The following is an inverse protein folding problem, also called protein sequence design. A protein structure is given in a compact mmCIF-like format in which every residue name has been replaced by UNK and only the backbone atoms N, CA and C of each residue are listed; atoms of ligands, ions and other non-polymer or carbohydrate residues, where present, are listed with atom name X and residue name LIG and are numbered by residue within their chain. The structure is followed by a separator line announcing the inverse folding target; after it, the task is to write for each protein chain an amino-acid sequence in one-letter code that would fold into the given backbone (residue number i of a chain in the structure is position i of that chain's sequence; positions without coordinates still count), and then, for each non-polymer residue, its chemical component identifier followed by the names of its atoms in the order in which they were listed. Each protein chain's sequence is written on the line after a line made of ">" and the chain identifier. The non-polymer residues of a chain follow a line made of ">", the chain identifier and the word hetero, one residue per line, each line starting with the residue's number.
data_IF_908054875064
#
_entry.id   IF_908054875064
#
_cell.length_a   1.000
_cell.length_b   1.000
_cell.length_c   1.000
_cell.angle_alpha   90.00
_cell.angle_beta   90.00
_cell.angle_gamma   90.00
#
_symmetry.space_group_name_H-M   'P 1'
#
loop_
_entity.id
_entity.type
_entity.pdbx_description
1 polymer ?
#
# COMPACT_ATOMS: atom_id res chain seq x y z
N UNK A 1 -24.59 -40.49 55.76
CA UNK A 1 -24.70 -39.77 55.38
C UNK A 1 -23.44 -38.58 54.49
N UNK A 2 -23.93 -37.92 54.03
CA UNK A 2 -23.83 -36.84 52.87
C UNK A 2 -23.39 -37.49 51.62
N UNK A 3 -24.37 -36.97 50.40
CA UNK A 3 -24.11 -36.59 49.07
C UNK A 3 -22.83 -35.57 48.42
N UNK A 4 -22.54 -36.18 47.79
CA UNK A 4 -21.54 -35.47 46.54
C UNK A 4 -22.17 -35.55 45.38
N UNK A 5 -23.09 -34.13 44.96
CA UNK A 5 -23.45 -33.87 43.71
C UNK A 5 -22.76 -33.67 42.71
N UNK A 6 -22.85 -33.92 41.34
CA UNK A 6 -22.24 -33.36 39.96
C UNK A 6 -22.62 -32.35 40.03
N UNK A 7 -21.65 -31.28 39.83
CA UNK A 7 -21.53 -29.97 38.87
C UNK A 7 -21.08 -30.05 37.72
N UNK A 8 -21.69 -29.84 36.73
CA UNK A 8 -21.43 -29.57 35.19
C UNK A 8 -20.81 -28.08 35.43
N UNK A 9 -19.93 -27.49 34.92
CA UNK A 9 -19.46 -26.41 34.27
C UNK A 9 -19.51 -26.31 32.66
N UNK A 10 -20.64 -25.72 32.70
CA UNK A 10 -20.58 -25.14 31.36
C UNK A 10 -19.47 -24.02 31.38
N UNK A 11 -18.72 -24.06 30.09
CA UNK A 11 -17.90 -22.88 30.04
C UNK A 11 -18.78 -22.58 29.13
N UNK A 12 -19.30 -20.98 28.63
CA UNK A 12 -19.39 -20.18 28.03
C UNK A 12 -18.09 -19.86 26.95
N UNK A 13 -18.06 -20.44 25.52
CA UNK A 13 -16.91 -19.71 25.18
C UNK A 13 -18.07 -18.26 24.56
N UNK A 14 -17.26 -17.47 25.29
CA UNK A 14 -17.46 -16.16 24.48
C UNK A 14 -15.92 -15.79 24.77
N UNK A 15 -14.97 -16.17 23.70
CA UNK A 15 -13.68 -15.88 23.39
C UNK A 15 -13.72 -15.39 21.74
N UNK A 16 -13.83 -14.48 21.78
CA UNK A 16 -12.89 -13.28 20.90
C UNK A 16 -11.74 -14.15 19.64
N UNK A 17 -12.21 -14.98 19.16
CA UNK A 17 -11.08 -15.20 18.29
C UNK A 17 -10.18 -14.26 17.39
N UNK A 18 -9.11 -13.92 18.11
CA UNK A 18 -8.05 -13.17 17.22
C UNK A 18 -7.73 -13.58 16.18
N UNK A 19 -8.20 -12.83 15.05
CA UNK A 19 -8.13 -13.37 13.87
C UNK A 19 -6.83 -13.31 13.11
N UNK A 20 -5.40 -13.94 13.41
CA UNK A 20 -4.62 -13.55 13.45
C UNK A 20 -4.00 -14.24 11.58
N UNK A 21 -4.33 -12.73 10.98
CA UNK A 21 -3.78 -12.70 9.70
C UNK A 21 -3.52 -11.53 9.08
N UNK A 22 -2.23 -11.00 9.44
CA UNK A 22 -1.61 -10.50 9.67
C UNK A 22 -1.79 -8.87 9.44
N UNK A 23 -2.14 -8.68 11.15
CA UNK A 23 -1.65 -7.08 11.47
C UNK A 23 -0.54 -7.17 10.71
N UNK A 24 -0.24 -6.37 9.80
CA UNK A 24 0.35 -5.48 9.39
C UNK A 24 1.05 -4.87 10.67
N UNK A 25 1.99 -4.52 10.94
CA UNK A 25 2.16 -3.47 12.28
C UNK A 25 2.33 -2.20 11.90
N UNK A 26 1.67 -1.83 10.95
CA UNK A 26 2.02 -0.61 10.93
C UNK A 26 0.48 0.25 11.38
N UNK A 27 1.06 0.94 12.24
CA UNK A 27 0.51 2.17 13.15
C UNK A 27 -0.70 3.16 11.37
N UNK A 28 -2.08 3.09 11.74
CA UNK A 28 -2.49 4.15 10.95
C UNK A 28 -2.28 5.39 10.92
N UNK A 29 -1.94 5.76 9.78
CA UNK A 29 -1.27 7.03 9.61
C UNK A 29 -2.43 8.07 10.29
N UNK A 30 -1.92 8.72 11.27
CA UNK A 30 -2.63 9.59 11.91
C UNK A 30 -2.61 11.12 11.57
N UNK A 31 -1.82 11.03 10.77
CA UNK A 31 -1.54 12.43 10.04
C UNK A 31 -2.41 12.60 8.39
N UNK A 32 -2.36 13.83 8.40
CA UNK A 32 -2.91 14.29 7.36
C UNK A 32 -2.05 14.16 5.84
N UNK A 33 -2.39 12.96 5.51
CA UNK A 33 -1.27 12.96 4.42
C UNK A 33 -1.14 14.12 2.91
N UNK A 34 -2.41 14.96 2.80
CA UNK A 34 -2.49 15.87 1.83
C UNK A 34 -1.34 16.86 2.07
N UNK A 35 -1.26 17.77 3.68
CA UNK A 35 -0.52 18.13 4.15
C UNK A 35 0.88 17.94 4.24
N UNK A 36 0.84 16.64 4.58
CA UNK A 36 2.18 15.77 4.64
C UNK A 36 2.87 15.99 3.23
N UNK A 37 2.00 15.27 2.19
CA UNK A 37 3.09 15.42 0.60
C UNK A 37 3.11 16.63 0.53
N UNK A 38 2.44 17.72 0.69
CA UNK A 38 2.78 19.71 0.57
C UNK A 38 3.89 19.70 1.16
N UNK A 39 3.98 19.34 2.24
CA UNK A 39 5.48 18.86 2.96
C UNK A 39 6.55 18.52 2.40
N UNK A 40 6.46 17.46 1.96
CA UNK A 40 7.65 16.97 0.93
C UNK A 40 7.68 17.36 0.07
N UNK A 41 6.83 17.86 -0.87
CA UNK A 41 6.72 18.83 -2.25
C UNK A 41 7.94 19.99 -1.92
N UNK A 42 7.80 20.77 -0.82
CA UNK A 42 8.57 21.97 -0.67
C UNK A 42 9.70 21.66 -0.14
N UNK A 43 9.60 20.30 0.75
CA UNK A 43 11.41 20.29 1.18
C UNK A 43 12.09 19.14 0.46
N UNK A 44 11.67 19.03 -0.97
CA UNK A 44 12.13 18.52 -2.12
C UNK A 44 12.70 19.65 -2.95
N UNK A 45 11.92 21.10 -3.20
CA UNK A 45 12.29 22.16 -3.49
C UNK A 45 13.20 23.01 -2.77
N UNK A 46 13.55 22.57 -1.32
CA UNK A 46 14.54 22.98 -0.64
C UNK A 46 15.79 22.42 -0.64
N UNK A 47 15.99 21.24 -1.69
CA UNK A 47 17.32 20.59 -1.64
C UNK A 47 18.13 20.42 -0.62
N UNK A 48 17.76 19.92 0.65
CA UNK A 48 18.92 19.65 1.51
C UNK A 48 19.75 19.02 1.83
N UNK A 49 20.45 18.26 2.28
CA UNK A 49 21.79 17.54 2.75
C UNK A 49 21.56 17.12 4.07
N UNK A 50 20.94 15.96 4.52
CA UNK A 50 21.01 15.40 5.74
C UNK A 50 21.32 13.52 5.15
N UNK A 51 22.50 13.46 6.18
CA UNK A 51 22.86 11.91 5.47
C UNK A 51 22.14 10.73 6.72
N UNK A 52 21.37 11.11 7.57
CA UNK A 52 20.46 9.94 8.44
C UNK A 52 19.49 10.58 9.00
N UNK A 53 18.44 9.96 9.63
CA UNK A 53 16.75 9.59 9.68
C UNK A 53 17.05 10.82 11.21
N UNK A 54 17.76 10.46 12.43
CA UNK A 54 17.34 11.78 12.89
C UNK A 54 17.77 12.91 12.65
N UNK A 55 18.61 13.12 12.00
CA UNK A 55 19.19 14.44 11.44
C UNK A 55 18.12 14.91 10.19
N UNK A 56 17.39 14.19 9.37
CA UNK A 56 16.18 14.29 8.44
C UNK A 56 15.08 15.17 9.69
N UNK A 57 14.56 14.31 10.79
CA UNK A 57 13.77 14.75 11.47
C UNK A 57 13.66 16.49 12.09
N UNK A 58 15.20 16.21 12.78
CA UNK A 58 15.96 17.93 13.00
C UNK A 58 15.82 18.73 11.98
N UNK A 59 16.31 18.62 10.70
CA UNK A 59 16.55 19.48 9.57
C UNK A 59 14.91 20.29 9.19
N UNK A 60 14.18 19.07 8.97
CA UNK A 60 12.55 19.12 8.92
C UNK A 60 11.63 20.16 9.81
N UNK A 61 12.30 20.11 11.16
CA UNK A 61 11.46 20.85 12.19
C UNK A 61 12.26 22.09 12.07
N UNK A 62 13.68 22.23 11.72
CA UNK A 62 14.33 23.54 11.75
C UNK A 62 14.12 24.21 11.08
N UNK A 63 13.38 24.06 9.66
CA UNK A 63 12.82 24.60 8.56
C UNK A 63 11.69 25.32 8.51
N UNK A 64 11.06 24.44 8.98
CA UNK A 64 9.24 24.63 9.49
C UNK A 64 9.69 25.67 10.66
N UNK A 65 10.37 25.80 11.71
CA UNK A 65 10.41 27.16 12.53
C UNK A 65 11.30 28.10 11.41
N UNK A 66 12.04 27.77 10.66
CA UNK A 66 12.73 29.03 10.33
C UNK A 66 12.12 30.08 9.26
N UNK A 67 11.09 29.17 8.63
CA UNK A 67 10.40 29.80 7.58
C UNK A 67 9.06 30.07 7.58
N UNK A 68 8.52 31.28 7.05
CA UNK A 68 6.98 32.03 7.65
C UNK A 68 5.68 31.06 6.97
N UNK A 69 6.89 30.69 5.56
CA UNK A 69 5.53 29.75 4.46
C UNK A 69 5.50 28.75 4.90
N UNK A 70 5.99 27.75 5.92
CA UNK A 70 5.78 26.18 6.27
C UNK A 70 5.34 26.60 7.89
N UNK A 71 4.50 27.75 8.25
CA UNK A 71 4.11 27.62 9.49
C UNK A 71 2.81 26.80 9.48
N UNK A 72 2.06 26.86 8.65
CA UNK A 72 0.82 25.51 8.60
C UNK A 72 1.21 24.25 8.57
N UNK A 73 2.67 23.73 8.46
CA UNK A 73 2.79 22.37 8.76
C UNK A 73 3.51 22.09 10.13
N UNK A 74 3.56 23.10 11.08
CA UNK A 74 3.96 22.96 12.47
C UNK A 74 3.10 21.87 13.48
N UNK A 75 1.72 21.56 12.94
CA UNK A 75 1.06 21.26 14.01
C UNK A 75 1.81 19.50 13.40
N UNK A 76 2.04 19.45 12.21
CA UNK A 76 1.94 17.98 11.66
C UNK A 76 3.76 17.30 11.79
N UNK A 77 4.21 18.41 12.47
CA UNK A 77 5.89 17.96 12.79
C UNK A 77 5.71 18.01 14.30
N UNK A 78 4.74 18.31 15.43
CA UNK A 78 4.67 18.03 16.79
C UNK A 78 3.59 17.38 16.97
N UNK A 79 3.15 16.56 16.07
CA UNK A 79 2.19 15.29 16.27
C UNK A 79 3.84 14.45 16.71
N UNK A 80 3.40 13.64 18.26
CA UNK A 80 3.91 12.78 18.57
C UNK A 80 4.47 11.40 17.72
N UNK A 81 3.55 11.25 16.57
CA UNK A 81 3.55 10.21 15.83
C UNK A 81 4.50 10.90 14.64
N UNK A 82 4.43 11.86 14.29
CA UNK A 82 5.12 12.56 13.03
C UNK A 82 6.62 11.59 12.66
N UNK A 83 7.24 11.34 13.70
CA UNK A 83 8.60 10.62 13.52
C UNK A 83 8.65 8.87 12.82
N UNK A 84 7.21 8.59 13.83
CA UNK A 84 7.47 7.04 13.49
C UNK A 84 6.35 6.69 12.07
N UNK A 85 5.43 7.42 11.35
CA UNK A 85 5.25 7.92 10.43
C UNK A 85 6.03 8.22 8.96
N UNK A 86 6.82 9.10 9.50
CA UNK A 86 7.60 9.53 8.31
C UNK A 86 8.61 8.34 8.04
N UNK A 87 9.47 7.75 9.54
CA UNK A 87 10.08 6.35 8.97
C UNK A 87 9.32 5.37 8.23
N UNK A 88 8.14 5.15 8.41
CA UNK A 88 7.82 3.53 8.11
C UNK A 88 7.29 4.61 6.42
N UNK A 89 7.01 5.64 6.11
CA UNK A 89 6.71 6.24 4.53
C UNK A 89 7.62 5.95 3.95
N UNK A 90 9.36 6.41 4.57
CA UNK A 90 10.30 6.57 4.40
C UNK A 90 10.82 4.73 4.08
N UNK A 91 10.37 4.00 4.76
CA UNK A 91 10.95 2.57 4.97
C UNK A 91 10.14 1.68 3.38
N UNK A 92 9.17 1.95 3.41
CA UNK A 92 7.99 1.88 2.39
C UNK A 92 8.13 2.22 1.17
N UNK A 93 8.77 3.39 0.89
CA UNK A 93 9.09 4.37 -0.21
C UNK A 93 10.46 3.42 -0.61
N UNK A 94 11.57 3.44 0.36
CA UNK A 94 13.27 3.29 0.12
C UNK A 94 13.70 1.96 -0.36
N UNK A 95 13.46 1.07 0.59
CA UNK A 95 13.92 -0.49 0.85
C UNK A 95 15.08 -0.49 0.80
N UNK A 96 16.40 0.93 0.50
CA UNK A 96 17.21 1.01 0.25
C UNK A 96 17.81 1.92 1.15
N UNK A 97 19.04 1.84 1.98
CA UNK A 97 19.91 2.21 2.76
C UNK A 97 20.46 3.64 2.42
N UNK A 98 20.53 5.30 2.76
CA UNK A 98 20.93 5.85 2.27
C UNK A 98 21.27 6.99 1.21
N UNK A 99 20.02 7.43 0.86
CA UNK A 99 19.73 8.96 0.02
C UNK A 99 20.24 9.80 0.76
N UNK A 100 19.85 10.93 0.04
CA UNK A 100 19.85 12.48 -0.13
C UNK A 100 18.70 13.06 0.23
N UNK A 101 18.40 13.51 0.93
CA UNK A 101 16.97 14.55 1.69
C UNK A 101 15.95 14.33 -0.08
N UNK A 102 16.28 15.38 -0.45
CA UNK A 102 15.60 15.77 -2.13
C UNK A 102 15.53 14.37 -2.57
N UNK A 103 15.87 13.36 -2.95
CA UNK A 103 15.78 12.27 -3.42
C UNK A 103 14.59 11.50 -2.84
N UNK A 104 14.80 11.47 -1.28
CA UNK A 104 13.64 10.39 -0.16
C UNK A 104 12.38 11.35 -0.07
N UNK A 105 12.78 12.79 -0.28
CA UNK A 105 11.40 13.72 -0.32
C UNK A 105 10.39 13.42 -1.36
N UNK A 106 11.10 13.22 -2.76
CA UNK A 106 10.72 12.64 -3.83
C UNK A 106 10.07 11.38 -3.86
N UNK A 107 10.63 10.25 -3.45
CA UNK A 107 10.71 9.23 -3.20
C UNK A 107 8.71 9.08 -2.13
N UNK A 108 8.97 9.80 -1.15
CA UNK A 108 8.14 10.16 -0.54
C UNK A 108 6.79 10.26 -0.88
N UNK A 109 6.74 11.40 -1.60
CA UNK A 109 5.91 12.34 -2.27
C UNK A 109 5.31 11.19 -3.54
N UNK A 110 6.21 10.84 -3.99
CA UNK A 110 5.53 9.58 -5.22
C UNK A 110 4.73 8.70 -4.73
N UNK A 111 5.20 7.86 -3.63
CA UNK A 111 4.88 7.16 -2.58
C UNK A 111 3.26 7.54 -2.50
N UNK A 112 3.46 8.66 -1.96
CA UNK A 112 1.83 9.16 -1.28
C UNK A 112 0.99 9.31 -2.39
N UNK A 113 1.74 9.56 -3.27
CA UNK A 113 0.45 10.20 -4.98
C UNK A 113 0.42 9.01 -5.29
N UNK A 114 0.72 7.93 -5.37
CA UNK A 114 0.22 6.01 -6.20
C UNK A 114 -1.00 6.24 -5.66
N UNK A 115 -1.73 6.64 -4.75
CA UNK A 115 -3.24 6.24 -4.81
C UNK A 115 -3.51 5.18 -3.65
N UNK A 116 -2.55 4.24 -4.22
CA UNK A 116 -2.62 2.71 -3.11
C UNK A 116 -2.03 2.84 -2.02
N UNK A 117 -1.72 3.90 -1.35
CA UNK A 117 -1.43 4.51 0.51
C UNK A 117 -2.45 4.84 0.76
N UNK A 118 -3.74 4.85 0.54
CA UNK A 118 -5.57 5.12 1.12
C UNK A 118 -5.02 3.83 2.57
N UNK A 119 -4.47 2.79 1.97
CA UNK A 119 -4.56 1.30 2.60
C UNK A 119 -4.61 1.09 3.80
N UNK A 120 -3.39 2.40 3.96
CA UNK A 120 -2.68 2.44 5.37
C UNK A 120 -3.56 3.60 6.21
N UNK A 121 -4.62 4.20 6.08
CA UNK A 121 -5.48 4.98 6.87
C UNK A 121 -6.48 4.38 7.59
N UNK A 122 -6.52 4.87 8.98
CA UNK A 122 -7.28 4.35 9.97
C UNK A 122 -9.03 4.48 9.21
N UNK A 123 -9.04 2.99 9.54
CA UNK A 123 -10.89 2.52 9.38
C UNK A 123 -10.94 2.31 7.55
N UNK A 124 -9.74 2.45 7.18
CA UNK A 124 -9.50 2.04 5.73
C UNK A 124 -10.52 -0.20 5.65
N UNK A 125 -11.17 0.10 4.85
CA UNK A 125 -12.48 -1.28 5.46
C UNK A 125 -11.34 -2.39 4.71
N UNK A 126 -11.50 -3.81 5.44
CA UNK A 126 -10.80 -5.14 5.17
C UNK A 126 -11.14 -5.65 3.87
N UNK A 127 -10.37 -5.91 3.30
CA UNK A 127 -10.55 -6.78 1.89
C UNK A 127 -11.14 -7.85 2.21
N UNK A 128 -12.39 -8.47 1.33
CA UNK A 128 -13.89 -9.10 1.56
C UNK A 128 -13.37 -10.18 1.18
N UNK A 129 -13.60 -11.18 2.22
CA UNK A 129 -13.19 -12.93 2.13
C UNK A 129 -14.04 -13.41 0.17
N UNK A 130 -13.52 -13.92 -0.18
CA UNK A 130 -14.05 -14.94 -1.27
C UNK A 130 -14.65 -16.12 -0.28
N UNK A 131 -15.63 -16.73 -1.68
CA UNK A 131 -16.53 -18.16 -0.96
C UNK A 131 -15.31 -18.35 -0.78
N UNK A 132 -14.31 -18.93 -1.82
CA UNK A 132 -13.13 -19.65 -1.25
C UNK A 132 -12.61 -19.56 0.04
N UNK A 133 -12.77 -18.56 0.56
CA UNK A 133 -12.07 -17.94 1.66
C UNK A 133 -12.47 -19.22 2.91
N UNK A 134 -13.82 -18.50 2.93
CA UNK A 134 -15.37 -18.85 3.62
C UNK A 134 -15.11 -20.26 3.73
N UNK A 135 -14.95 -21.27 2.54
CA UNK A 135 -14.53 -22.54 2.67
C UNK A 135 -13.53 -23.21 3.03
N UNK A 136 -12.30 -22.60 3.02
CA UNK A 136 -11.04 -23.03 3.75
C UNK A 136 -11.19 -23.12 5.20
N UNK A 137 -11.80 -21.73 5.51
CA UNK A 137 -11.72 -21.48 6.99
C UNK A 137 -12.90 -22.30 7.32
N UNK A 138 -13.65 -22.83 7.19
CA UNK A 138 -14.57 -23.91 7.32
C UNK A 138 -14.26 -25.47 7.69
N UNK A 139 -12.91 -25.32 7.07
CA UNK A 139 -12.27 -26.49 7.12
C UNK A 139 -11.03 -26.65 7.94
N UNK A 140 -10.07 -25.37 7.64
CA UNK A 140 -9.21 -25.25 8.62
C UNK A 140 -8.91 -25.82 10.21
N UNK A 141 -8.23 -26.68 10.68
CA UNK A 141 -7.82 -27.21 11.57
C UNK A 141 -6.64 -26.40 12.43
N UNK A 142 -6.53 -26.21 13.66
CA UNK A 142 -5.56 -25.86 14.76
C UNK A 142 -4.21 -27.20 14.43
N UNK A 143 -3.24 -26.57 13.69
CA UNK A 143 -1.73 -27.01 12.90
C UNK A 143 -1.62 -27.34 11.73
N UNK A 144 -2.80 -26.59 10.86
CA UNK A 144 -2.91 -26.80 9.05
C UNK A 144 -1.73 -25.61 8.83
N UNK A 145 -0.92 -26.51 8.15
CA UNK A 145 0.01 -25.66 7.30
C UNK A 145 -0.36 -25.30 5.78
N UNK A 146 0.62 -24.74 5.33
CA UNK A 146 0.41 -24.61 3.80
C UNK A 146 -0.08 -25.24 2.56
N UNK A 147 0.21 -26.73 2.73
CA UNK A 147 0.46 -28.04 2.17
C UNK A 147 -1.43 -28.33 2.11
N UNK A 148 -2.17 -28.12 3.19
CA UNK A 148 -3.26 -28.56 3.78
C UNK A 148 -4.53 -27.76 3.59
N UNK A 149 -4.18 -26.33 3.25
CA UNK A 149 -4.43 -24.88 2.85
C UNK A 149 -4.70 -25.07 1.07
N UNK A 150 -3.67 -25.58 0.62
CA UNK A 150 -3.41 -25.96 -0.99
C UNK A 150 -4.49 -27.19 -1.28
N UNK A 151 -4.91 -28.51 -0.53
CA UNK A 151 -5.73 -29.18 -0.67
C UNK A 151 -7.45 -29.06 -0.68
N UNK A 152 -7.63 -27.60 0.63
CA UNK A 152 -8.99 -27.21 0.58
C UNK A 152 -9.48 -26.14 -0.84
N UNK A 153 -8.60 -25.37 -1.35
CA UNK A 153 -8.61 -24.61 -2.60
C UNK A 153 -9.02 -25.31 -3.74
N UNK A 154 -8.37 -26.68 -3.59
CA UNK A 154 -8.43 -27.89 -5.22
C UNK A 154 -10.06 -28.42 -4.59
N UNK A 155 -10.34 -28.90 -3.50
CA UNK A 155 -11.36 -29.65 -3.34
C UNK A 155 -12.63 -28.86 -3.81
N UNK A 156 -12.89 -27.58 -3.27
CA UNK A 156 -13.26 -26.21 -3.65
C UNK A 156 -13.65 -25.95 -5.21
N UNK A 157 -13.13 -26.28 -5.74
CA UNK A 157 -13.18 -25.94 -7.44
C UNK A 157 -14.03 -27.45 -7.89
N UNK A 158 -14.05 -28.73 -7.26
CA UNK A 158 -14.36 -29.32 -7.58
C UNK A 158 -16.03 -29.52 -6.95
N UNK A 159 -16.07 -28.76 -5.97
CA UNK A 159 -17.57 -29.11 -5.88
C UNK A 159 -18.43 -28.77 -6.46
N UNK A 160 -19.54 -29.21 -6.36
CA UNK A 160 -21.00 -28.63 -6.81
C UNK A 160 -21.78 -27.49 -6.65
N UNK A 161 -22.33 -26.65 -7.40
CA UNK A 161 -22.68 -25.33 -7.29
C UNK A 161 -23.87 -25.00 -6.05
N UNK A 162 -24.28 -26.45 -5.71
CA UNK A 162 -25.52 -26.69 -4.14
C UNK A 162 -24.29 -26.62 -3.05
N UNK A 163 -23.36 -26.88 -3.74
CA UNK A 163 -22.39 -27.18 -1.97
C UNK A 163 -21.66 -25.59 -1.55
N UNK A 164 -21.50 -24.99 -3.04
CA UNK A 164 -20.70 -23.83 -2.97
C UNK A 164 -21.70 -22.74 -2.87
N UNK A 165 -23.13 -22.88 -2.77
CA UNK A 165 -23.97 -21.71 -2.93
C UNK A 165 -24.00 -21.03 -1.67
N UNK A 166 -23.45 -21.41 -0.30
CA UNK A 166 -23.83 -21.15 0.86
C UNK A 166 -22.50 -19.77 1.05
N UNK A 167 -21.41 -20.36 1.08
CA UNK A 167 -19.61 -19.49 0.74
C UNK A 167 -19.91 -18.69 0.08
N UNK A 168 -20.55 -18.87 -1.29
CA UNK A 168 -20.91 -18.00 -2.73
C UNK A 168 -21.44 -16.25 -1.63
N UNK A 169 -22.67 -16.94 -1.17
CA UNK A 169 -23.96 -15.75 -0.55
C UNK A 169 -22.90 -15.01 0.59
N UNK A 170 -22.20 -16.04 1.29
CA UNK A 170 -21.30 -15.36 2.60
C UNK A 170 -20.07 -14.26 1.62
N UNK A 171 -19.90 -14.69 0.75
CA UNK A 171 -18.75 -13.92 0.16
C UNK A 171 -19.34 -12.55 -0.63
N UNK A 172 -20.97 -12.67 -1.00
CA UNK A 172 -21.34 -11.54 -1.47
C UNK A 172 -21.61 -10.40 -0.56
N UNK A 173 -22.42 -10.88 0.64
CA UNK A 173 -22.87 -10.08 2.11
C UNK A 173 -21.45 -9.28 1.77
N UNK A 174 -19.92 -9.85 2.45
CA UNK A 174 -19.15 -9.60 3.01
C UNK A 174 -18.66 -8.77 2.12
N UNK A 175 -18.88 -8.32 0.49
CA UNK A 175 -18.34 -8.03 -0.89
C UNK A 175 -19.26 -6.49 -0.40
N UNK A 176 -20.86 -6.67 -0.40
CA UNK A 176 -21.61 -5.68 -0.56
C UNK A 176 -20.98 -4.65 0.96
N UNK A 177 -20.60 -5.09 1.94
CA UNK A 177 -20.28 -4.69 3.84
C UNK A 177 -18.92 -3.76 3.20
N UNK A 178 -18.29 -4.45 2.27
CA UNK A 178 -17.33 -3.57 1.90
C UNK A 178 -17.38 -2.68 1.52
N UNK A 179 -18.19 -2.60 0.25
CA UNK A 179 -18.27 -1.58 -0.71
C UNK A 179 -19.06 -0.57 0.27
N UNK A 180 -20.10 -1.02 1.10
CA UNK A 180 -20.51 0.24 1.86
C UNK A 180 -19.63 0.82 2.87
N UNK A 181 -18.81 0.19 3.35
CA UNK A 181 -18.02 0.91 4.25
C UNK A 181 -16.32 1.59 3.04
N UNK A 182 -16.49 1.59 2.07
CA UNK A 182 -15.27 1.97 1.58
C UNK A 182 -15.87 3.26 0.89
N UNK A 183 -17.16 3.38 0.68
CA UNK A 183 -18.06 4.67 0.00
C UNK A 183 -18.24 5.18 1.60
N UNK A 184 -18.90 5.08 2.75
CA UNK A 184 -18.37 5.74 4.06
C UNK A 184 -17.02 6.46 4.04
N UNK A 185 -16.06 5.71 4.13
CA UNK A 185 -15.05 5.77 4.31
C UNK A 185 -14.25 7.05 2.80
N UNK A 186 -14.45 6.53 2.05
CA UNK A 186 -14.77 7.84 0.82
C UNK A 186 -15.36 9.20 1.09
N UNK A 187 -16.64 9.28 1.57
CA UNK A 187 -17.18 10.58 2.07
C UNK A 187 -16.81 10.99 2.91
N UNK A 188 -16.66 10.23 4.55
CA UNK A 188 -15.74 10.58 5.49
C UNK A 188 -14.58 11.34 5.61
N UNK A 189 -13.75 10.70 4.41
CA UNK A 189 -11.91 11.41 4.22
C UNK A 189 -12.12 12.28 3.04
N UNK A 190 -12.99 12.43 2.38
CA UNK A 190 -12.36 13.14 1.06
C UNK A 190 -11.65 14.16 1.22
N UNK A 191 -12.03 15.22 2.13
CA UNK A 191 -10.85 16.57 2.27
C UNK A 191 -9.80 16.46 2.88
N UNK A 192 -9.21 14.92 3.60
CA UNK A 192 -8.27 14.59 3.70
C UNK A 192 -7.45 13.68 2.35
N UNK A 193 -8.09 13.51 1.48
CA UNK A 193 -7.50 12.54 0.41
C UNK A 193 -7.24 13.27 -0.91
N UNK A 194 -5.90 13.04 -1.39
CA UNK A 194 -6.03 13.46 -3.00
C UNK A 194 -6.20 13.24 -3.83
N UNK A 195 -6.37 13.75 -4.89
CA UNK A 195 -6.97 13.08 -6.10
C UNK A 195 -6.62 11.93 -6.59
N UNK A 196 -5.74 11.15 -6.47
CA UNK A 196 -5.26 10.05 -6.48
C UNK A 196 -5.76 9.21 -6.09
N UNK A 197 -5.77 8.98 -4.68
CA UNK A 197 -6.54 8.06 -3.58
C UNK A 197 -7.92 8.03 -4.25
N UNK A 198 -8.51 9.02 -4.18
CA UNK A 198 -10.43 9.39 -4.37
C UNK A 198 -10.44 8.25 -5.94
N UNK A 199 -9.47 8.53 -7.12
CA UNK A 199 -9.49 8.08 -8.19
C UNK A 199 -9.31 6.13 -7.94
N UNK A 200 -8.43 5.90 -6.97
CA UNK A 200 -8.00 5.19 -6.54
C UNK A 200 -9.47 3.68 -5.90
N UNK A 201 -9.71 4.68 -4.74
CA UNK A 201 -11.22 4.23 -4.34
C UNK A 201 -12.52 4.04 -5.30
N UNK A 202 -12.58 5.17 -6.30
CA UNK A 202 -13.07 5.02 -7.22
C UNK A 202 -13.18 3.59 -8.45
N UNK A 203 -11.85 3.36 -8.86
CA UNK A 203 -11.52 2.31 -9.02
C UNK A 203 -12.15 0.79 -8.41
N UNK A 204 -11.65 0.76 -7.52
CA UNK A 204 -12.14 0.15 -6.26
C UNK A 204 -13.71 -0.30 -6.22
N UNK A 205 -14.02 0.89 -6.01
CA UNK A 205 -15.61 0.55 -5.60
C UNK A 205 -16.56 0.42 -7.01
N UNK A 206 -15.67 0.95 -8.29
CA UNK A 206 -16.47 0.54 -9.81
C UNK A 206 -15.82 -1.67 -9.71
N UNK A 207 -14.60 -1.84 -9.11
CA UNK A 207 -14.45 -3.58 -9.00
C UNK A 207 -15.51 -4.42 -8.03
N UNK A 208 -16.05 -3.49 -7.00
CA UNK A 208 -16.94 -4.19 -5.81
C UNK A 208 -18.07 -3.87 -6.69
N UNK A 209 -18.62 -3.11 -7.73
CA UNK A 209 -20.00 -3.12 -8.02
C UNK A 209 -20.25 -4.14 -8.66
N UNK A 210 -19.56 -4.55 -9.92
CA UNK A 210 -19.29 -5.28 -11.29
C UNK A 210 -19.66 -6.66 -10.20
N UNK A 211 -20.74 -6.96 -10.21
CA UNK A 211 -21.21 -8.23 -9.58
C UNK A 211 -20.38 -10.12 -10.65
N UNK A 212 -20.16 -9.57 -11.64
CA UNK A 212 -19.71 -10.38 -12.51
C UNK A 212 -17.78 -10.18 -12.46
N UNK A 213 -17.20 -11.15 -10.93
CA UNK A 213 -16.15 -11.01 -11.25
C UNK A 213 -16.43 -12.87 -11.75
N UNK A 214 -16.18 -12.85 -13.60
CA UNK A 214 -16.06 -14.40 -13.97
C UNK A 214 -15.21 -14.94 -12.76
N UNK A 215 -14.78 -16.53 -12.14
CA UNK A 215 -14.05 -17.35 -11.34
C UNK A 215 -13.40 -17.34 -12.15
N UNK A 216 -12.76 -17.19 -13.03
CA UNK A 216 -11.49 -17.14 -13.89
C UNK A 216 -10.69 -16.86 -13.19
N UNK A 217 -9.93 -18.09 -12.59
CA UNK A 217 -8.41 -17.86 -12.67
C UNK A 217 -7.99 -17.47 -13.27
N UNK A 218 -7.02 -16.06 -13.23
CA UNK A 218 -6.57 -14.90 -13.88
C UNK A 218 -6.06 -15.97 -14.96
N UNK A 219 -6.85 -16.07 -16.37
CA UNK A 219 -6.38 -16.79 -17.45
C UNK A 219 -5.46 -15.90 -17.37
N UNK A 220 -4.05 -17.24 -17.67
CA UNK A 220 -3.10 -16.98 -18.12
C UNK A 220 -3.12 -16.89 -19.61
N UNK A 221 -2.77 -15.07 -19.58
CA UNK A 221 -2.73 -14.51 -20.68
C UNK A 221 -1.00 -14.38 -20.18
N UNK A 222 -0.44 -15.45 -21.24
CA UNK A 222 1.38 -15.65 -20.99
C UNK A 222 1.43 -13.99 -20.64
N UNK A 223 2.00 -14.13 -19.11
CA UNK A 223 2.41 -12.76 -18.72
C UNK A 223 3.47 -12.66 -19.70
N UNK A 224 4.34 -12.04 -20.64
CA UNK A 224 4.93 -11.64 -21.40
C UNK A 224 5.57 -11.21 -20.00
N UNK A 225 6.54 -11.59 -19.38
CA UNK A 225 7.49 -11.00 -18.73
C UNK A 225 7.53 -9.37 -18.88
N UNK A 226 7.10 -8.62 -17.91
CA UNK A 226 7.34 -7.11 -18.14
C UNK A 226 8.40 -7.12 -18.62
N UNK A 227 8.92 -6.74 -20.03
CA UNK A 227 10.09 -6.96 -20.71
C UNK A 227 11.49 -5.89 -19.52
N UNK A 228 12.30 -6.56 -19.14
CA UNK A 228 13.03 -6.33 -18.23
C UNK A 228 13.14 -4.82 -18.18
N UNK A 229 12.83 -3.86 -17.54
CA UNK A 229 13.29 -2.45 -18.37
C UNK A 229 14.88 -2.53 -18.26
N UNK A 230 15.86 -1.79 -19.46
CA UNK A 230 16.60 -1.41 -18.72
C UNK A 230 17.07 -0.95 -17.78
N UNK A 231 18.16 -0.53 -17.75
CA UNK A 231 19.25 1.25 -17.09
C UNK A 231 18.57 2.48 -17.82
N UNK A 232 18.60 2.35 -19.18
CA UNK A 232 17.86 3.45 -20.00
C UNK A 232 16.86 3.81 -20.06
N UNK A 233 15.96 2.69 -19.88
CA UNK A 233 14.17 2.52 -19.87
C UNK A 233 13.58 3.30 -18.20
N UNK A 234 14.63 2.81 -17.38
CA UNK A 234 14.57 3.39 -16.24
C UNK A 234 14.79 4.97 -15.89
N UNK A 235 16.19 5.21 -16.61
CA UNK A 235 16.43 6.66 -16.66
C UNK A 235 15.68 7.44 -17.12
N UNK A 236 14.80 6.85 -18.68
CA UNK A 236 13.38 7.68 -19.40
C UNK A 236 12.90 7.93 -18.26
N UNK A 237 12.23 7.02 -17.54
CA UNK A 237 10.99 7.06 -16.57
C UNK A 237 11.17 8.22 -15.37
N UNK A 238 12.68 8.28 -15.35
CA UNK A 238 12.85 9.22 -13.92
C UNK A 238 13.13 10.76 -14.44
N UNK A 239 13.35 11.03 -15.45
CA UNK A 239 13.64 12.54 -16.40
C UNK A 239 12.63 12.67 -17.30
N UNK A 240 11.24 12.20 -17.64
CA UNK A 240 10.15 11.76 -18.25
C UNK A 240 9.39 13.24 -18.35
N UNK A 241 9.18 13.59 -17.45
CA UNK A 241 8.86 15.21 -17.22
C UNK A 241 9.50 16.55 -17.11
N UNK A 242 11.19 16.25 -17.11
CA UNK A 242 11.96 17.48 -17.16
C UNK A 242 11.95 18.04 -18.82
N UNK A 243 11.23 17.09 -19.42
CA UNK A 243 11.30 17.26 -21.43
C UNK A 243 9.49 17.08 -21.65
N UNK A 244 8.91 17.48 -21.11
CA UNK A 244 7.28 16.90 -20.93
C UNK A 244 6.92 17.81 -22.76
N UNK A 245 7.72 19.10 -22.92
CA UNK A 245 6.93 20.35 -23.84
C UNK A 245 8.43 19.64 -25.30
N UNK A 246 8.68 18.57 -25.49
CA UNK A 246 9.42 18.00 -26.21
C UNK A 246 8.93 16.97 -26.87
N UNK A 247 9.02 17.27 -28.31
CA UNK A 247 8.42 15.96 -29.07
C UNK A 247 9.36 14.73 -28.74
N UNK A 248 8.28 13.74 -28.69
CA UNK A 248 8.95 11.88 -27.92
C UNK A 248 10.11 11.29 -28.89
N UNK A 249 10.26 11.90 -30.14
CA UNK A 249 11.35 11.08 -30.57
C UNK A 249 12.99 12.32 -30.43
N UNK A 250 12.66 13.86 -30.47
CA UNK A 250 13.50 14.46 -29.94
C UNK A 250 13.87 14.42 -28.31
N UNK A 251 12.85 14.05 -27.51
CA UNK A 251 13.08 13.61 -26.26
C UNK A 251 14.42 12.43 -25.72
N UNK A 252 13.99 11.32 -26.72
CA UNK A 252 14.41 10.19 -26.59
C UNK A 252 15.64 10.03 -27.08
N UNK A 253 16.76 10.87 -27.55
CA UNK A 253 17.48 11.31 -28.61
C UNK A 253 18.26 11.96 -27.52
N UNK A 254 17.53 12.54 -26.63
CA UNK A 254 18.40 13.85 -25.44
C UNK A 254 18.44 13.46 -24.41
N UNK A 255 17.57 12.30 -24.04
CA UNK A 255 18.06 11.49 -22.64
C UNK A 255 18.85 10.16 -22.88
N UNK A 256 18.82 9.86 -24.20
CA UNK A 256 19.88 9.02 -24.39
C UNK A 256 21.16 9.49 -24.30
N UNK A 257 21.83 10.70 -25.27
CA UNK A 257 23.13 10.97 -24.90
C UNK A 257 23.21 11.80 -23.75
N UNK A 258 22.09 12.07 -22.95
CA UNK A 258 22.37 12.52 -21.38
C UNK A 258 22.70 11.20 -20.61
N UNK A 259 22.53 10.42 -20.89
CA UNK A 259 22.48 8.84 -20.27
C UNK A 259 23.72 8.28 -20.13
N UNK A 260 24.35 8.35 -21.45
CA UNK A 260 25.32 8.48 -22.14
C UNK A 260 26.89 9.14 -21.72
N UNK A 261 26.45 10.20 -20.92
CA UNK A 261 27.63 11.37 -20.39
C UNK A 261 26.88 11.17 -18.96
N UNK A 262 26.24 10.48 -18.21
CA UNK A 262 26.41 9.86 -16.97
C UNK A 262 27.60 9.78 -16.34
N UNK A 263 28.55 10.49 -14.98
CA UNK A 263 29.34 9.44 -14.44
C UNK A 263 28.68 8.07 -13.92
N UNK A 264 29.99 7.58 -13.78
CA UNK A 264 29.88 5.56 -13.71
C UNK A 264 28.86 5.42 -12.34
N UNK A 265 29.24 6.25 -11.52
CA UNK A 265 28.09 6.38 -9.92
C UNK A 265 27.02 6.45 -10.50
N UNK A 266 26.07 7.03 -11.06
CA UNK A 266 25.10 7.56 -11.45
C UNK A 266 24.24 6.50 -12.32
N UNK A 267 25.26 6.28 -13.01
CA UNK A 267 24.75 4.92 -14.15
C UNK A 267 24.74 3.80 -13.48
N UNK A 268 25.61 3.46 -12.37
CA UNK A 268 25.27 2.02 -11.54
C UNK A 268 24.13 2.20 -10.93
N UNK A 269 23.47 3.35 -10.24
CA UNK A 269 22.22 3.13 -9.69
C UNK A 269 21.07 2.79 -11.00
N UNK A 270 20.83 3.10 -11.96
CA UNK A 270 20.45 2.58 -12.83
C UNK A 270 20.35 1.14 -13.35
N UNK A 271 21.80 1.05 -13.49
CA UNK A 271 22.02 -0.78 -13.92
C UNK A 271 21.39 -1.84 -12.73
N UNK A 272 21.84 -1.23 -11.81
CA UNK A 272 21.51 -2.07 -10.18
C UNK A 272 20.16 -2.23 -9.93
N UNK A 273 19.23 -0.98 -10.34
CA UNK A 273 17.75 -1.42 -10.30
C UNK A 273 17.57 -2.27 -11.42
N UNK A 274 17.72 -1.72 -12.46
CA UNK A 274 17.51 -3.04 -13.76
C UNK A 274 17.79 -4.26 -13.39
N UNK A 275 18.94 -4.85 -13.02
CA UNK A 275 19.43 -5.95 -12.94
C UNK A 275 18.33 -6.80 -11.78
N UNK A 276 17.65 -5.87 -10.60
CA UNK A 276 16.55 -6.99 -9.83
C UNK A 276 15.26 -6.43 -10.73
N UNK A 277 15.03 -5.89 -11.60
CA UNK A 277 14.03 -5.93 -12.29
C UNK A 277 13.70 -7.18 -13.05
#
# INVERSE_FOLDING_TARGET
>A
MASRGSKKRYYSNSDEEKDERDESPVASLGIDLVKFHALMQKLQDANLKASTYPTLTKEITKLIELNPDYSDFSEIVKDPEFSNNLKMLIHESLKIKNMDIGMLAKSVSAFISDGSTVKYYEGYPKIPRRAMDYYIASRKKDGDGLRELGVYRKEYTQLPENATAKFKKLGDQDRERCFEELTEFLERNRERLLDSHINFLNKRLATLSNTEQPDSTPNKKRRVAPKKKSAFDLYVAAYEQDYADMDEEKKLRKLQRRFEKLEDAERQVFERIAQKS
#
